data_IF_484643271287
#
_entry.id   IF_484643271287
#
_cell.length_a   1.000
_cell.length_b   1.000
_cell.length_c   1.000
_cell.angle_alpha   90.00
_cell.angle_beta   90.00
_cell.angle_gamma   90.00
#
_symmetry.space_group_name_H-M   'P 1'
#
loop_
_entity.id
_entity.type
_entity.pdbx_description
1 polymer ?
#
# COMPACT_ATOMS: atom_id res chain seq x y z
N UNK A 1 1.64 -3.91 12.81
CA UNK A 1 0.95 -4.92 11.44
C UNK A 1 2.41 -5.82 11.48
N UNK A 2 2.08 -7.44 11.46
CA UNK A 2 3.19 -8.40 10.66
C UNK A 2 3.19 -7.84 9.40
N UNK A 3 4.07 -8.32 8.93
CA UNK A 3 4.45 -8.04 7.52
C UNK A 3 3.95 -8.75 6.21
N UNK A 4 3.37 -10.13 6.75
CA UNK A 4 2.43 -10.68 6.05
C UNK A 4 0.90 -10.66 5.97
N UNK A 5 0.77 -9.86 7.55
CA UNK A 5 -0.82 -9.24 7.19
C UNK A 5 -0.89 -8.09 6.45
N UNK A 6 0.17 -6.85 6.53
CA UNK A 6 0.08 -5.82 5.21
C UNK A 6 0.12 -6.75 3.88
N UNK A 7 0.97 -7.47 4.01
CA UNK A 7 0.32 -8.14 2.19
C UNK A 7 -0.84 -8.28 1.95
N UNK A 8 -1.21 -8.98 2.67
CA UNK A 8 -2.69 -9.76 2.77
C UNK A 8 -3.71 -8.51 2.78
N UNK A 9 -3.75 -7.78 3.53
CA UNK A 9 -5.02 -6.95 3.73
C UNK A 9 -4.55 -5.48 2.85
N UNK A 10 -3.19 -5.72 1.96
CA UNK A 10 -3.36 -3.86 1.39
C UNK A 10 -3.49 -4.90 -0.45
N UNK A 11 -2.83 -5.91 -0.48
CA UNK A 11 -3.33 -6.92 -1.45
C UNK A 11 -5.15 -7.20 -1.77
N UNK A 12 -5.73 -7.24 -0.57
CA UNK A 12 -7.13 -7.55 -1.03
C UNK A 12 -7.73 -6.05 -0.97
N UNK A 13 -7.80 -5.15 -0.66
CA UNK A 13 -8.04 -3.64 -0.37
C UNK A 13 -7.39 -3.03 -2.06
N UNK A 14 -6.44 -3.52 -2.38
CA UNK A 14 -6.17 -2.71 -4.41
C UNK A 14 -7.25 -3.79 -4.87
N UNK A 15 -7.18 -5.35 -4.88
CA UNK A 15 -7.85 -5.92 -5.65
C UNK A 15 -9.69 -5.25 -5.27
N UNK A 16 -9.71 -5.40 -4.16
CA UNK A 16 -11.05 -4.79 -4.08
C UNK A 16 -11.67 -3.51 -4.51
N UNK A 17 -10.87 -2.78 -4.59
CA UNK A 17 -10.58 -1.10 -5.02
C UNK A 17 -10.99 -1.50 -6.42
N UNK A 18 -9.83 -1.76 -7.28
CA UNK A 18 -10.13 -2.14 -9.00
C UNK A 18 -11.36 -3.05 -9.52
N UNK A 19 -11.92 -4.07 -8.72
CA UNK A 19 -13.18 -4.82 -8.84
C UNK A 19 -14.48 -4.43 -8.25
N UNK A 20 -14.86 -3.58 -7.20
CA UNK A 20 -15.61 -3.29 -6.51
C UNK A 20 -15.87 -2.07 -6.78
N UNK A 21 -17.03 -1.36 -6.95
CA UNK A 21 -17.56 -0.11 -7.08
C UNK A 21 -16.63 1.36 -6.19
N UNK A 22 -15.65 1.18 -5.83
CA UNK A 22 -15.07 2.59 -4.97
C UNK A 22 -14.91 3.62 -6.21
N UNK A 23 -15.35 4.53 -5.91
CA UNK A 23 -15.51 5.26 -6.99
C UNK A 23 -14.25 6.78 -6.69
N UNK A 24 -13.71 6.69 -5.84
CA UNK A 24 -12.53 7.88 -5.31
C UNK A 24 -11.43 7.12 -5.39
N UNK A 25 -10.25 8.40 -5.33
CA UNK A 25 -9.11 8.77 -5.86
C UNK A 25 -8.56 8.08 -3.88
N UNK A 26 -7.91 6.68 -4.09
CA UNK A 26 -7.70 6.82 -2.49
C UNK A 26 -6.06 6.76 -2.50
N UNK A 27 -5.82 6.49 -1.44
CA UNK A 27 -3.99 6.09 -1.05
C UNK A 27 -4.36 5.03 0.36
N UNK A 28 -3.13 4.01 0.29
CA UNK A 28 -3.10 3.06 1.22
C UNK A 28 -1.45 3.13 1.53
N UNK A 29 -1.18 4.17 2.53
CA UNK A 29 0.26 4.16 3.11
C UNK A 29 0.63 3.49 4.12
N UNK A 30 2.19 3.23 3.79
CA UNK A 30 2.70 2.16 4.57
C UNK A 30 3.95 2.71 5.58
N UNK A 31 3.63 2.85 7.08
CA UNK A 31 4.88 2.94 7.69
C UNK A 31 5.40 1.88 7.67
N UNK A 32 6.74 2.14 8.53
CA UNK A 32 7.91 0.82 8.94
C UNK A 32 8.75 1.42 10.34
N UNK A 33 8.68 0.09 10.78
CA UNK A 33 9.03 0.43 12.56
C UNK A 33 9.96 -0.61 12.69
N UNK A 34 11.54 0.09 13.38
CA UNK A 34 12.66 -0.54 13.76
C UNK A 34 12.34 -0.03 15.52
N UNK A 35 12.82 -1.38 16.11
CA UNK A 35 12.89 -1.79 17.38
C UNK A 35 11.48 -0.87 18.13
N UNK A 36 10.36 -0.60 17.56
CA UNK A 36 8.63 0.12 18.04
C UNK A 36 8.76 1.42 17.45
N UNK A 37 10.18 2.17 16.44
CA UNK A 37 10.01 3.15 16.53
C UNK A 37 9.96 3.41 14.86
N UNK A 38 9.16 4.50 14.20
CA UNK A 38 8.53 4.94 13.12
C UNK A 38 10.29 4.78 12.06
N UNK A 39 10.73 4.12 11.39
CA UNK A 39 11.55 4.53 10.34
C UNK A 39 11.86 5.36 9.57
N UNK A 40 12.77 5.83 9.65
CA UNK A 40 13.18 6.95 8.22
C UNK A 40 12.82 6.36 6.75
N UNK A 41 11.52 6.37 6.26
CA UNK A 41 11.04 5.88 5.06
C UNK A 41 9.11 5.28 4.85
N UNK A 42 8.58 5.22 4.10
CA UNK A 42 7.33 4.91 4.05
C UNK A 42 7.36 4.66 1.83
N UNK A 43 6.18 3.68 2.13
CA UNK A 43 5.54 3.19 0.90
C UNK A 43 3.93 3.84 0.50
N UNK A 44 3.70 4.31 -0.22
CA UNK A 44 2.35 4.87 -0.66
C UNK A 44 1.74 4.07 -1.91
N UNK A 45 0.70 3.15 -1.73
CA UNK A 45 0.38 2.52 -2.75
C UNK A 45 -0.97 3.68 -3.38
N UNK A 46 -0.74 4.40 -4.45
CA UNK A 46 -1.65 5.11 -4.63
C UNK A 46 -2.80 4.24 -5.62
N UNK A 47 -4.36 4.80 -5.54
CA UNK A 47 -4.93 4.01 -6.06
C UNK A 47 -6.19 4.68 -7.06
N UNK A 48 -5.88 5.11 -8.08
CA UNK A 48 -6.96 6.06 -8.83
C UNK A 48 -8.37 5.41 -8.88
N UNK A 49 -9.37 6.34 -9.09
CA UNK A 49 -10.75 6.16 -9.07
C UNK A 49 -11.15 5.15 -10.37
N UNK A 50 -11.97 4.34 -9.88
CA UNK A 50 -11.89 3.12 -10.87
C UNK A 50 -12.38 4.32 -12.36
N UNK A 51 -11.45 3.11 -13.25
CA UNK A 51 -11.74 3.59 -14.67
C UNK A 51 -10.14 4.42 -15.20
N UNK A 52 -9.92 4.87 -14.13
CA UNK A 52 -8.39 5.54 -14.60
C UNK A 52 -6.95 5.25 -14.52
N UNK A 53 -7.13 4.24 -14.62
CA UNK A 53 -5.79 3.15 -14.74
C UNK A 53 -5.75 2.28 -13.23
N UNK A 54 -4.37 1.37 -13.31
CA UNK A 54 -3.74 0.53 -12.64
C UNK A 54 -3.17 1.58 -11.38
N UNK A 55 -3.09 0.44 -9.93
CA UNK A 55 -2.42 1.69 -9.34
C UNK A 55 -1.13 1.77 -8.79
N UNK A 56 -0.25 2.63 -8.33
CA UNK A 56 0.82 2.94 -8.68
C UNK A 56 1.45 2.95 -7.19
N UNK A 57 3.04 2.84 -7.36
CA UNK A 57 3.86 2.62 -6.03
C UNK A 57 4.59 3.72 -5.43
N UNK A 58 4.56 4.75 -4.85
CA UNK A 58 5.70 5.67 -4.19
C UNK A 58 6.54 5.33 -3.09
N UNK A 59 7.64 5.73 -3.15
CA UNK A 59 8.35 5.11 -2.16
C UNK A 59 8.92 6.75 -1.77
N UNK A 60 9.36 6.81 -0.32
CA UNK A 60 9.72 8.05 0.33
C UNK A 60 10.84 7.34 1.31
N UNK A 61 11.99 8.06 1.20
CA UNK A 61 13.16 8.15 2.27
C UNK A 61 12.73 8.79 3.56
N UNK A 62 11.90 9.41 3.91
CA UNK A 62 11.06 10.65 4.94
C UNK A 62 9.99 9.49 5.42
N UNK A 63 9.80 9.92 6.73
CA UNK A 63 8.62 9.54 7.52
C UNK A 63 7.13 10.06 6.55
N UNK A 64 6.58 9.39 6.50
CA UNK A 64 4.64 9.62 6.02
C UNK A 64 4.43 10.97 6.17
N UNK A 65 4.52 11.58 7.26
CA UNK A 65 4.23 12.80 7.69
C UNK A 65 4.80 14.06 7.01
N UNK A 66 6.44 13.93 6.91
CA UNK A 66 6.95 14.86 6.06
C UNK A 66 7.32 14.79 4.63
N UNK A 67 6.51 13.74 4.15
CA UNK A 67 6.43 13.39 2.56
C UNK A 67 5.48 14.78 2.00
N UNK A 68 6.08 16.02 1.15
CA UNK A 68 5.82 16.66 0.04
C UNK A 68 5.26 16.76 -0.84
N UNK A 69 5.32 15.37 -1.38
CA UNK A 69 4.40 15.00 -2.54
C UNK A 69 3.06 15.34 -2.43
N UNK A 70 2.24 15.48 -3.50
CA UNK A 70 0.97 15.84 -3.61
C UNK A 70 0.15 14.06 -3.46
N UNK A 71 0.58 13.08 -3.54
CA UNK A 71 0.13 11.71 -3.59
C UNK A 71 -0.10 12.00 -2.02
N UNK A 72 0.57 12.30 -0.97
CA UNK A 72 0.05 12.08 0.72
C UNK A 72 -1.15 13.18 0.86
N UNK A 73 -1.42 13.88 -0.37
CA UNK A 73 -2.71 14.82 -0.12
C UNK A 73 -4.28 14.09 -0.35
N UNK A 74 -4.34 12.79 -1.00
CA UNK A 74 -4.56 12.23 -1.70
C UNK A 74 -5.46 11.07 -0.41
N UNK A 75 -6.96 11.21 0.10
CA UNK A 75 -7.35 10.45 0.82
C UNK A 75 -7.23 8.74 1.41
N UNK A 76 -6.23 8.85 2.54
CA UNK A 76 -5.83 7.48 2.75
C UNK A 76 -6.79 6.65 3.17
N UNK A 77 -7.35 5.72 2.63
CA UNK A 77 -8.43 4.45 3.29
C UNK A 77 -7.81 4.14 4.34
N UNK A 78 -6.50 3.34 4.59
CA UNK A 78 -6.19 2.78 5.86
C UNK A 78 -4.55 3.01 5.88
N UNK A 79 -4.06 3.54 7.03
CA UNK A 79 -2.71 3.86 7.05
C UNK A 79 -2.28 2.32 8.05
N UNK A 80 -1.23 1.51 7.30
CA UNK A 80 -0.50 0.64 7.95
C UNK A 80 0.79 1.33 8.92
N UNK A 81 1.12 0.00 9.83
CA UNK A 81 2.04 0.41 10.37
C UNK A 81 2.77 -1.00 10.49
N UNK A 82 3.72 -1.25 9.45
CA UNK A 82 4.72 -2.18 9.27
C UNK A 82 5.64 -2.43 10.10
N UNK A 83 6.01 -3.91 11.20
CA UNK A 83 6.69 -4.33 12.00
C UNK A 83 7.77 -5.13 11.04
N UNK A 84 8.47 -4.21 10.28
CA UNK A 84 9.41 -4.83 9.06
C UNK A 84 10.61 -3.50 9.28
N UNK A 85 11.56 -3.71 8.70
CA UNK A 85 12.64 -2.74 8.22
C UNK A 85 12.65 -1.69 6.81
N UNK A 86 13.10 -0.57 6.61
CA UNK A 86 12.63 -0.33 5.89
C UNK A 86 13.75 -0.72 4.23
N UNK A 87 14.59 -1.35 4.77
CA UNK A 87 15.18 -2.07 3.66
C UNK A 87 14.47 -3.40 3.29
N UNK A 88 13.33 -3.77 3.65
CA UNK A 88 12.17 -4.59 3.40
C UNK A 88 10.96 -3.63 2.61
N UNK A 89 11.05 -2.50 2.67
CA UNK A 89 10.35 -1.97 1.17
C UNK A 89 9.79 -2.59 0.20
N UNK A 90 10.97 -2.77 -0.41
CA UNK A 90 11.25 -3.66 -1.97
C UNK A 90 10.31 -4.83 -1.87
N UNK A 91 10.90 -5.99 -0.97
CA UNK A 91 10.40 -7.27 -0.79
C UNK A 91 9.05 -7.05 -0.69
N UNK A 92 8.39 -6.44 0.80
CA UNK A 92 6.75 -5.82 0.68
C UNK A 92 6.28 -5.34 -0.70
N UNK A 93 6.80 -4.68 -0.92
CA UNK A 93 5.72 -4.13 -2.53
C UNK A 93 5.93 -5.17 -3.61
N UNK A 94 6.85 -6.41 -3.74
CA UNK A 94 6.59 -7.39 -4.36
C UNK A 94 5.61 -8.40 -4.10
N UNK A 95 5.63 -8.42 -2.48
CA UNK A 95 4.62 -9.20 -1.85
C UNK A 95 3.34 -9.37 -2.28
N UNK A 96 3.26 -7.61 -2.16
CA UNK A 96 1.83 -7.46 -2.51
C UNK A 96 1.12 -7.20 -3.64
N UNK A 97 2.42 -6.97 -4.37
CA UNK A 97 1.74 -7.27 -6.14
C UNK A 97 1.60 -8.67 -6.05
N UNK A 98 2.44 -9.63 -5.87
CA UNK A 98 2.41 -10.78 -6.27
C UNK A 98 0.72 -11.50 -5.74
N UNK A 99 0.83 -10.76 -4.74
CA UNK A 99 -0.61 -11.24 -3.94
C UNK A 99 -1.88 -10.73 -4.83
N UNK A 100 -1.37 -9.34 -5.32
CA UNK A 100 -2.94 -9.31 -6.13
C UNK A 100 -3.26 -9.71 -7.47
N UNK A 101 -1.95 -10.16 -8.17
CA UNK A 101 -1.81 -10.95 -9.13
C UNK A 101 -2.36 -12.31 -8.68
N UNK A 102 -2.49 -13.47 -8.02
CA UNK A 102 -2.90 -14.28 -6.86
C UNK A 102 -4.61 -13.89 -7.25
N UNK A 103 -4.86 -12.97 -6.32
CA UNK A 103 -6.83 -12.87 -6.28
C UNK A 103 -7.18 -12.12 -7.95
N UNK A 104 -6.41 -12.09 -8.87
CA UNK A 104 -7.23 -11.76 -10.05
C UNK A 104 -7.28 -13.39 -10.72
N UNK A 105 -6.14 -13.77 -10.69
CA UNK A 105 -6.26 -15.50 -11.40
C UNK A 105 -7.13 -16.47 -10.51
N UNK A 106 -7.61 -15.95 -9.31
CA UNK A 106 -8.26 -16.99 -8.14
C UNK A 106 -9.88 -16.97 -9.17
N UNK A 107 -10.12 -18.18 -8.88
CA UNK A 107 -11.51 -18.43 -9.56
C UNK A 107 -12.67 -18.05 -9.21
N UNK A 108 -13.51 -16.99 -8.94
CA UNK A 108 -14.93 -16.74 -8.49
C UNK A 108 -15.54 -17.83 -8.41
N UNK A 109 -15.68 -18.44 -7.37
CA UNK A 109 -16.30 -19.35 -6.62
C UNK A 109 -17.74 -18.80 -6.81
#
# INVERSE_FOLDING_TARGET
MKFETIVTDCALSIYQHQHFALAQHITLPITFTHDRKEAIGCVIFDLPAKGQGDYSVHRFDQRYGMVQDPVRQVPHSTLYDCEADWDQADELVAAVEKQVATLEVAPKK
#
